data_IF_090882338056
#
_entry.id   IF_090882338056
#
_cell.length_a   1.000
_cell.length_b   1.000
_cell.length_c   1.000
_cell.angle_alpha   90.00
_cell.angle_beta   90.00
_cell.angle_gamma   90.00
#
_symmetry.space_group_name_H-M   'P 1'
#
loop_
_entity.id
_entity.type
_entity.pdbx_description
1 polymer ?
#
# COMPACT_ATOMS: atom_id res chain seq x y z
N UNK A 1 23.50 63.55 7.17
CA UNK A 1 24.13 62.36 6.54
C UNK A 1 24.19 61.38 7.45
N UNK A 2 24.28 60.94 8.64
CA UNK A 2 23.78 59.63 9.58
C UNK A 2 22.59 59.25 8.82
N UNK A 3 21.60 59.88 9.41
CA UNK A 3 20.16 58.91 9.26
C UNK A 3 20.14 58.29 7.72
N UNK A 4 20.82 58.00 6.58
CA UNK A 4 20.59 57.56 5.42
C UNK A 4 21.75 56.55 6.14
N UNK A 5 22.56 56.80 6.55
CA UNK A 5 23.65 55.79 6.56
C UNK A 5 22.98 54.33 7.75
N UNK A 6 21.71 54.51 8.79
CA UNK A 6 21.18 53.72 9.50
C UNK A 6 19.87 53.31 8.67
N UNK A 7 19.45 53.68 7.48
CA UNK A 7 18.64 53.02 6.99
C UNK A 7 19.15 51.89 6.13
N UNK A 8 20.13 52.53 5.52
CA UNK A 8 21.05 51.29 4.51
C UNK A 8 21.64 49.99 6.04
N UNK A 9 22.09 50.36 6.61
CA UNK A 9 22.24 49.24 7.93
C UNK A 9 21.55 48.58 8.12
N UNK A 10 19.99 48.56 8.25
CA UNK A 10 18.81 48.05 8.69
C UNK A 10 18.39 47.59 7.42
N UNK A 11 18.49 48.06 6.00
CA UNK A 11 17.67 47.47 4.91
C UNK A 11 18.97 46.13 4.23
N UNK A 12 19.85 46.46 4.58
CA UNK A 12 21.36 45.35 4.05
C UNK A 12 20.87 44.07 4.38
N UNK A 13 20.77 43.91 5.14
CA UNK A 13 20.37 42.27 5.52
C UNK A 13 19.30 41.34 4.86
N UNK A 14 17.91 42.29 4.74
CA UNK A 14 16.27 41.69 3.91
C UNK A 14 16.85 41.95 2.59
N UNK A 15 17.89 43.17 1.71
CA UNK A 15 17.92 43.03 0.38
C UNK A 15 18.90 41.75 0.34
N UNK A 16 20.04 41.65 1.22
CA UNK A 16 21.09 40.97 0.67
C UNK A 16 20.55 39.04 1.24
N UNK A 17 19.34 38.98 1.98
CA UNK A 17 18.91 37.82 1.97
C UNK A 17 17.97 37.39 1.19
N UNK A 18 17.04 38.79 0.61
CA UNK A 18 16.34 38.43 -0.82
C UNK A 18 17.41 37.75 -2.48
N UNK A 19 18.16 38.73 -2.00
CA UNK A 19 19.03 39.06 -2.87
C UNK A 19 20.33 37.28 -3.30
N UNK A 20 19.88 37.01 -2.54
CA UNK A 20 21.07 35.36 -2.18
C UNK A 20 20.10 34.40 -2.18
N UNK A 21 18.93 34.48 -2.11
CA UNK A 21 17.90 33.69 -2.25
C UNK A 21 17.11 33.66 -3.78
N UNK A 22 17.14 34.86 -4.09
CA UNK A 22 16.95 35.06 -5.34
C UNK A 22 18.04 34.06 -6.38
N UNK A 23 19.73 34.52 -6.15
CA UNK A 23 20.81 34.28 -6.60
C UNK A 23 20.88 32.11 -6.77
N UNK A 24 20.54 31.55 -5.38
CA UNK A 24 20.20 30.23 -5.22
C UNK A 24 19.38 29.86 -5.28
N UNK A 25 18.07 30.27 -6.02
CA UNK A 25 17.35 29.44 -6.31
C UNK A 25 16.85 28.35 -7.16
N UNK A 26 17.76 28.67 -7.92
CA UNK A 26 18.24 27.48 -9.01
C UNK A 26 18.97 26.12 -8.42
N UNK A 27 19.90 26.32 -7.81
CA UNK A 27 20.28 25.52 -6.87
C UNK A 27 19.69 24.72 -6.18
N UNK A 28 18.91 25.85 -5.02
CA UNK A 28 18.22 25.27 -3.99
C UNK A 28 17.25 24.26 -4.60
N UNK A 29 16.71 24.68 -5.77
CA UNK A 29 15.32 24.00 -6.19
C UNK A 29 15.89 23.01 -6.90
N UNK A 30 17.60 22.75 -7.75
CA UNK A 30 17.81 21.60 -8.14
C UNK A 30 18.16 20.54 -7.14
N UNK A 31 18.68 20.72 -5.88
CA UNK A 31 19.14 20.31 -4.56
C UNK A 31 17.77 19.37 -3.79
N UNK A 32 16.82 20.32 -4.01
CA UNK A 32 15.47 19.78 -3.66
C UNK A 32 14.49 18.69 -4.70
N UNK A 33 14.65 18.87 -5.71
CA UNK A 33 14.65 18.02 -7.19
C UNK A 33 15.50 16.62 -6.98
N UNK A 34 16.48 16.62 -6.62
CA UNK A 34 17.33 15.53 -6.41
C UNK A 34 17.27 14.57 -5.32
N UNK A 35 17.24 15.16 -4.06
CA UNK A 35 16.28 14.47 -3.18
C UNK A 35 14.85 13.92 -3.10
N UNK A 36 14.04 14.53 -3.46
CA UNK A 36 12.55 13.73 -4.04
C UNK A 36 12.92 12.68 -4.90
N UNK A 37 13.62 12.89 -5.87
CA UNK A 37 14.18 11.56 -6.94
C UNK A 37 14.70 10.65 -5.54
N UNK A 38 15.68 10.75 -5.49
CA UNK A 38 16.45 9.62 -4.19
C UNK A 38 15.22 8.97 -3.18
N UNK A 39 14.17 9.72 -2.85
CA UNK A 39 13.23 9.56 -1.46
C UNK A 39 12.36 8.39 -2.40
N UNK A 40 12.38 8.93 -3.45
CA UNK A 40 11.12 8.00 -4.55
C UNK A 40 11.95 6.46 -4.72
N UNK A 41 12.90 6.75 -5.30
CA UNK A 41 14.04 5.54 -5.26
C UNK A 41 13.95 4.49 -4.22
N UNK A 42 14.33 5.08 -3.25
CA UNK A 42 14.48 4.25 -1.92
C UNK A 42 13.64 3.97 -1.59
N UNK A 43 12.11 4.29 -1.67
CA UNK A 43 10.67 4.04 -1.42
C UNK A 43 10.32 2.78 -2.71
N UNK A 44 10.86 2.98 -3.34
CA UNK A 44 10.76 1.82 -4.18
C UNK A 44 11.30 0.34 -3.98
N UNK A 45 12.17 0.77 -3.88
CA UNK A 45 13.22 -0.37 -3.67
C UNK A 45 12.59 -1.12 -2.25
N UNK A 46 12.29 0.02 -0.98
CA UNK A 46 11.35 -0.44 -0.04
C UNK A 46 10.38 -1.15 -0.25
N UNK A 47 9.58 -1.07 -1.15
CA UNK A 47 8.23 -1.46 -1.26
C UNK A 47 8.45 -2.97 -1.74
N UNK A 48 9.21 -3.02 -3.03
CA UNK A 48 9.69 -4.32 -3.75
C UNK A 48 10.37 -5.13 -2.89
N UNK A 49 11.24 -4.46 -1.82
CA UNK A 49 12.26 -5.88 -0.59
C UNK A 49 10.58 -6.34 0.41
N UNK A 50 9.75 -5.09 0.98
CA UNK A 50 8.51 -5.69 1.55
C UNK A 50 7.70 -6.54 1.09
N UNK A 51 7.27 -6.42 -0.36
CA UNK A 51 6.73 -7.27 -0.88
C UNK A 51 7.08 -8.65 -0.90
N UNK A 52 8.53 -8.51 -1.19
CA UNK A 52 8.73 -9.82 -1.30
C UNK A 52 9.14 -10.59 0.12
N UNK A 53 9.42 -10.22 0.98
CA UNK A 53 9.37 -10.46 2.83
C UNK A 53 7.49 -10.81 2.92
N UNK A 54 6.67 -10.26 2.51
CA UNK A 54 5.14 -10.26 2.90
C UNK A 54 4.57 -11.85 2.05
N UNK A 55 5.22 -12.10 0.29
CA UNK A 55 4.99 -12.91 -0.24
C UNK A 55 5.68 -14.06 0.44
N UNK A 56 6.55 -14.18 0.64
CA UNK A 56 7.26 -15.78 1.67
C UNK A 56 6.37 -15.85 2.87
N UNK A 57 5.83 -14.74 3.37
CA UNK A 57 5.01 -14.94 4.86
C UNK A 57 3.60 -15.63 4.25
N UNK A 58 2.94 -15.28 3.13
CA UNK A 58 1.87 -15.22 2.54
C UNK A 58 1.50 -17.03 2.00
N UNK A 59 2.22 -17.17 1.51
CA UNK A 59 3.19 -18.81 1.01
C UNK A 59 2.83 -19.92 2.71
N UNK A 60 3.34 -19.34 3.13
CA UNK A 60 3.18 -20.06 4.36
C UNK A 60 1.81 -20.69 4.99
N UNK A 61 0.61 -19.90 4.51
CA UNK A 61 -0.77 -19.21 4.99
C UNK A 61 -1.10 -20.78 4.22
N UNK A 62 -2.01 -21.53 4.88
CA UNK A 62 -2.63 -22.83 3.96
C UNK A 62 -3.87 -22.93 3.35
N UNK A 63 -3.76 -22.04 2.09
CA UNK A 63 -4.35 -21.79 1.04
C UNK A 63 -4.43 -23.06 -0.12
N UNK A 64 -4.80 -23.37 -0.60
CA UNK A 64 -4.56 -23.47 -2.00
C UNK A 64 -4.17 -22.98 -2.87
N UNK A 65 -3.15 -23.23 -3.66
CA UNK A 65 -2.39 -22.38 -4.46
C UNK A 65 -3.49 -22.41 -5.65
N UNK A 66 -4.13 -21.57 -6.57
CA UNK A 66 -4.88 -21.57 -7.59
C UNK A 66 -5.96 -21.98 -7.41
N UNK A 67 -6.63 -22.06 -6.55
CA UNK A 67 -8.05 -22.02 -6.59
C UNK A 67 -9.13 -20.53 -7.02
N UNK A 68 -8.31 -19.58 -7.08
CA UNK A 68 -9.03 -18.46 -8.45
C UNK A 68 -8.94 -18.83 -9.63
N UNK A 69 -8.12 -19.25 -9.83
CA UNK A 69 -8.09 -19.39 -11.62
C UNK A 69 -9.12 -20.18 -12.33
N UNK A 70 -9.78 -21.65 -11.27
CA UNK A 70 -10.71 -22.09 -11.88
C UNK A 70 -12.02 -21.73 -11.34
N UNK A 71 -12.26 -20.48 -11.20
CA UNK A 71 -13.77 -19.92 -10.76
C UNK A 71 -14.04 -19.82 -12.17
N UNK A 72 -13.61 -19.39 -12.94
CA UNK A 72 -14.51 -19.28 -14.65
C UNK A 72 -15.23 -20.39 -14.89
N UNK A 73 -16.91 -20.06 -15.02
CA UNK A 73 -17.78 -20.88 -16.32
C UNK A 73 -17.37 -20.13 -17.50
N UNK A 74 -17.14 -21.09 -18.89
CA UNK A 74 -16.29 -20.93 -19.74
C UNK A 74 -17.47 -19.67 -20.33
N UNK A 75 -16.48 -18.55 -20.14
CA UNK A 75 -16.50 -17.44 -21.74
C UNK A 75 -16.96 -16.07 -19.99
N UNK A 76 -16.76 -16.21 -19.01
CA UNK A 76 -16.82 -15.02 -17.94
C UNK A 76 -15.50 -15.32 -17.36
N UNK A 77 -15.60 -13.78 -17.30
CA UNK A 77 -13.95 -13.09 -16.59
C UNK A 77 -13.92 -13.31 -15.33
N UNK A 78 -12.93 -14.35 -15.11
CA UNK A 78 -12.82 -14.62 -13.31
C UNK A 78 -12.62 -13.03 -12.86
N UNK A 79 -12.63 -13.48 -11.27
CA UNK A 79 -11.93 -12.10 -10.91
C UNK A 79 -10.72 -11.39 -10.73
N UNK A 80 -9.94 -12.58 -10.59
CA UNK A 80 -8.59 -12.77 -10.91
C UNK A 80 -8.45 -12.36 -12.19
N UNK A 81 -9.15 -12.84 -13.21
CA UNK A 81 -8.91 -12.19 -14.85
C UNK A 81 -9.06 -10.61 -14.75
N UNK A 82 -9.98 -10.14 -14.04
CA UNK A 82 -9.92 -8.94 -14.13
C UNK A 82 -9.32 -8.17 -13.28
N UNK A 83 -8.69 -8.49 -12.57
CA UNK A 83 -8.04 -7.92 -11.03
C UNK A 83 -6.61 -7.44 -11.95
N UNK A 84 -6.08 -8.89 -13.14
CA UNK A 84 -4.71 -8.38 -13.78
C UNK A 84 -5.21 -7.37 -15.29
N UNK A 85 -6.23 -7.21 -15.64
CA UNK A 85 -6.37 -5.79 -16.32
C UNK A 85 -6.64 -4.86 -15.80
N UNK A 86 -7.24 -4.61 -14.47
CA UNK A 86 -6.44 -3.63 -13.53
C UNK A 86 -5.54 -3.17 -13.66
N UNK A 87 -4.72 -4.13 -13.60
CA UNK A 87 -3.31 -4.16 -12.75
C UNK A 87 -2.31 -3.16 -14.47
N UNK A 88 -2.91 -3.56 -15.40
CA UNK A 88 -1.96 -3.04 -16.98
C UNK A 88 -2.38 -2.21 -17.27
N UNK A 89 -3.14 -1.62 -16.98
CA UNK A 89 -4.16 -0.32 -17.07
C UNK A 89 -3.54 0.93 -15.66
N UNK A 90 -3.56 0.56 -14.22
CA UNK A 90 -3.20 1.23 -13.73
C UNK A 90 -3.25 0.04 -12.24
N UNK A 91 -1.27 -0.19 -11.95
CA UNK A 91 -0.87 -1.04 -10.72
C UNK A 91 -1.57 -0.08 -9.29
N UNK A 92 -1.51 0.92 -9.43
CA UNK A 92 -1.75 1.78 -7.96
C UNK A 92 -3.66 1.37 -7.54
N UNK A 93 -4.25 1.66 -8.64
CA UNK A 93 -5.64 1.51 -8.84
C UNK A 93 -5.95 -0.10 -8.52
N UNK A 94 -5.19 -1.00 -9.16
CA UNK A 94 -5.01 -2.00 -8.86
C UNK A 94 -4.99 -2.93 -7.24
N UNK A 95 -3.70 -2.07 -6.78
CA UNK A 95 -4.24 -2.23 -5.59
C UNK A 95 -4.86 -1.92 -4.33
N UNK A 96 -5.60 -0.68 -4.99
CA UNK A 96 -6.88 -0.77 -3.61
C UNK A 96 -8.07 -1.78 -4.03
N UNK A 97 -8.11 -1.67 -5.30
CA UNK A 97 -9.43 -3.29 -5.64
C UNK A 97 -9.40 -3.77 -4.43
N UNK A 98 -7.97 -4.57 -5.08
CA UNK A 98 -7.78 -6.07 -4.43
C UNK A 98 -7.32 -6.02 -2.95
N UNK A 99 -7.34 -4.74 -2.13
CA UNK A 99 -7.52 -4.76 -0.76
C UNK A 99 -9.05 -4.48 -0.70
N UNK A 100 -9.63 -3.97 -1.33
CA UNK A 100 -11.49 -3.49 -0.84
C UNK A 100 -11.84 -5.20 -0.93
N UNK A 101 -11.35 -6.21 -1.87
CA UNK A 101 -12.22 -7.59 -2.04
C UNK A 101 -11.35 -8.30 -0.79
N UNK A 102 -10.47 -8.49 -0.19
CA UNK A 102 -9.54 -8.58 0.81
C UNK A 102 -10.81 -8.05 1.74
N UNK A 103 -10.70 -7.28 2.03
CA UNK A 103 -11.82 -6.75 2.98
C UNK A 103 -12.92 -6.78 3.22
N UNK A 104 -13.32 -7.36 1.83
CA UNK A 104 -15.12 -7.85 1.79
C UNK A 104 -14.82 -9.58 2.29
N UNK A 105 -13.88 -10.10 2.54
CA UNK A 105 -13.50 -11.62 2.65
C UNK A 105 -13.30 -11.52 4.44
N UNK A 106 -12.98 -10.66 4.97
CA UNK A 106 -12.69 -10.42 6.36
C UNK A 106 -13.98 -10.36 7.03
N UNK A 107 -14.85 -8.77 6.26
CA UNK A 107 -16.11 -8.94 6.55
C UNK A 107 -17.00 -10.02 7.03
N UNK A 108 -17.52 -10.80 5.55
CA UNK A 108 -17.91 -12.01 5.70
C UNK A 108 -17.69 -12.63 6.53
N UNK A 109 -16.22 -13.01 7.33
CA UNK A 109 -15.54 -13.84 8.21
C UNK A 109 -16.23 -13.47 9.48
N UNK A 110 -16.08 -12.15 9.70
CA UNK A 110 -16.42 -11.31 11.19
C UNK A 110 -17.77 -11.96 11.49
N UNK A 111 -19.17 -11.26 10.12
CA UNK A 111 -20.10 -11.53 10.20
C UNK A 111 -20.40 -12.74 10.73
N UNK A 112 -20.09 -14.07 9.82
CA UNK A 112 -19.96 -15.53 10.19
C UNK A 112 -19.61 -15.83 11.56
N UNK A 113 -18.78 -14.90 12.08
CA UNK A 113 -18.10 -14.98 13.71
C UNK A 113 -19.43 -14.41 14.71
N UNK A 114 -20.06 -13.93 14.30
CA UNK A 114 -20.96 -13.13 15.17
C UNK A 114 -19.92 -11.45 15.53
N UNK A 115 -18.84 -11.28 14.88
CA UNK A 115 -18.40 -10.06 15.18
C UNK A 115 -19.21 -8.93 14.47
N UNK A 116 -19.68 -7.60 15.07
CA UNK A 116 -19.84 -6.80 14.64
C UNK A 116 -18.65 -5.43 14.79
N UNK A 117 -17.66 -5.91 14.72
CA UNK A 117 -16.65 -4.76 14.95
C UNK A 117 -16.25 -3.88 13.37
N UNK A 118 -16.48 -2.51 13.62
CA UNK A 118 -15.37 -1.57 12.77
C UNK A 118 -14.36 -0.99 13.54
N UNK A 119 -13.22 -0.97 12.92
CA UNK A 119 -12.22 -1.38 11.37
C UNK A 119 -12.03 -2.73 11.49
N UNK A 120 -11.91 -3.29 10.26
CA UNK A 120 -11.32 -4.14 10.04
C UNK A 120 -10.04 -5.16 10.66
N UNK A 121 -9.23 -4.52 10.85
CA UNK A 121 -8.03 -4.38 11.61
C UNK A 121 -8.66 -5.07 13.08
N UNK A 122 -9.20 -4.89 13.82
CA UNK A 122 -9.59 -4.93 14.72
C UNK A 122 -10.46 -6.69 14.69
N UNK A 123 -11.26 -7.22 13.28
CA UNK A 123 -11.99 -8.15 13.60
C UNK A 123 -11.18 -8.94 12.95
N UNK A 124 -10.01 -8.93 12.42
CA UNK A 124 -9.30 -9.65 12.20
C UNK A 124 -8.39 -10.18 13.88
N UNK A 125 -8.03 -9.60 14.21
CA UNK A 125 -7.24 -10.06 15.57
C UNK A 125 -8.81 -10.86 16.55
N UNK A 126 -9.80 -10.29 16.41
CA UNK A 126 -10.92 -10.85 17.25
C UNK A 126 -11.33 -12.26 16.73
N UNK A 127 -11.29 -12.41 15.49
CA UNK A 127 -11.26 -13.54 14.56
C UNK A 127 -10.07 -14.80 15.16
N UNK A 128 -8.83 -14.24 15.15
CA UNK A 128 -7.77 -15.02 15.68
C UNK A 128 -8.03 -15.48 17.26
N UNK A 129 -8.86 -14.35 18.04
CA UNK A 129 -8.92 -14.59 19.44
C UNK A 129 -9.93 -15.68 19.45
N UNK A 130 -10.55 -16.06 19.18
CA UNK A 130 -11.88 -16.49 18.94
C UNK A 130 -11.56 -17.79 18.34
N UNK A 131 -10.31 -18.61 17.85
CA UNK A 131 -9.60 -19.32 17.22
C UNK A 131 -10.11 -19.70 15.80
N UNK A 132 -10.61 -18.68 15.08
CA UNK A 132 -11.12 -18.95 13.68
C UNK A 132 -10.48 -18.66 12.54
N UNK A 133 -9.61 -18.57 12.91
CA UNK A 133 -7.88 -18.29 12.19
C UNK A 133 -6.45 -18.47 12.41
N UNK A 134 -5.99 -18.39 12.10
CA UNK A 134 -4.41 -18.82 12.84
C UNK A 134 -3.48 -17.16 13.27
N UNK A 135 -2.85 -17.40 14.32
CA UNK A 135 -2.07 -16.07 14.44
C UNK A 135 -1.20 -15.62 13.30
N UNK A 136 -0.37 -16.11 12.46
CA UNK A 136 -0.02 -16.16 11.15
C UNK A 136 -0.23 -14.98 10.28
N UNK A 137 -2.04 -15.05 10.39
CA UNK A 137 -2.89 -13.95 9.57
C UNK A 137 -2.20 -12.60 9.87
N UNK A 138 -2.18 -12.05 10.93
CA UNK A 138 -1.95 -10.86 11.44
C UNK A 138 -0.91 -10.27 11.09
N UNK A 139 0.66 -10.50 11.13
CA UNK A 139 1.66 -9.98 10.63
C UNK A 139 1.59 -9.72 9.10
N UNK A 140 0.36 -10.57 7.96
CA UNK A 140 0.52 -10.63 7.01
C UNK A 140 -0.49 -9.65 6.35
N UNK A 141 -1.82 -9.33 7.19
CA UNK A 141 -2.41 -8.49 7.20
C UNK A 141 -1.80 -7.01 7.46
N UNK A 142 -1.29 -7.33 8.27
CA UNK A 142 -0.46 -5.40 8.49
C UNK A 142 0.11 -5.05 8.18
N UNK A 143 1.10 -5.75 7.43
CA UNK A 143 2.17 -5.95 6.02
C UNK A 143 1.33 -5.11 4.92
N UNK A 144 0.39 -5.68 4.53
CA UNK A 144 -0.23 -5.64 3.35
C UNK A 144 -1.41 -4.39 3.16
N UNK A 145 -1.27 -4.02 4.81
CA UNK A 145 -2.31 -2.53 5.06
C UNK A 145 -1.25 -1.87 4.59
N UNK A 146 -0.34 -1.40 5.50
CA UNK A 146 1.12 -0.75 5.07
C UNK A 146 1.07 -0.73 3.62
N UNK A 147 1.83 -1.61 2.82
CA UNK A 147 1.87 -1.22 1.49
C UNK A 147 0.86 -0.61 0.52
N UNK A 148 -0.22 -1.18 0.98
CA UNK A 148 -1.48 0.27 0.23
C UNK A 148 -1.50 1.26 0.64
N UNK A 149 -0.96 1.75 1.80
CA UNK A 149 -1.16 2.64 2.39
C UNK A 149 0.18 3.23 1.61
N UNK A 150 1.07 2.94 1.41
CA UNK A 150 2.61 3.58 0.78
C UNK A 150 2.28 3.58 -0.48
N UNK A 151 1.26 2.43 -1.13
CA UNK A 151 0.73 2.90 -2.77
C UNK A 151 0.28 4.51 -2.82
N UNK A 152 -0.64 4.77 -2.00
CA UNK A 152 -2.21 5.48 -2.49
C UNK A 152 -1.13 7.25 -2.13
N UNK A 153 -0.46 7.24 -0.87
CA UNK A 153 -0.19 8.05 -0.24
C UNK A 153 1.00 9.07 -1.35
N UNK A 154 1.52 8.68 -2.28
CA UNK A 154 2.48 9.17 -3.14
C UNK A 154 1.93 9.83 -5.00
N UNK A 155 2.06 10.33 -5.20
CA UNK A 155 1.65 10.35 -6.39
C UNK A 155 2.41 10.56 -7.49
N UNK A 156 3.99 10.53 -7.48
CA UNK A 156 5.09 10.01 -8.30
C UNK A 156 5.74 8.59 -7.98
N UNK A 157 4.92 7.65 -6.82
CA UNK A 157 5.58 6.53 -6.89
C UNK A 157 5.22 5.63 -8.05
N UNK A 158 5.90 4.84 -8.72
CA UNK A 158 5.38 3.83 -9.80
C UNK A 158 5.92 2.61 -9.09
N UNK A 159 4.72 1.76 -9.15
CA UNK A 159 4.17 0.41 -9.24
C UNK A 159 4.60 -0.77 -10.47
N UNK A 160 4.97 -1.10 -10.22
CA UNK A 160 5.21 -2.17 -11.84
C UNK A 160 4.10 -3.05 -11.63
N UNK A 161 3.86 -3.83 -13.36
CA UNK A 161 2.81 -4.57 -13.07
C UNK A 161 2.87 -5.75 -12.02
N UNK A 162 4.53 -6.40 -12.19
CA UNK A 162 4.81 -7.36 -11.58
C UNK A 162 4.72 -7.27 -10.26
N UNK A 163 4.73 -6.07 -9.89
CA UNK A 163 4.95 -5.89 -7.89
C UNK A 163 3.24 -6.07 -7.93
N UNK A 164 2.10 -5.76 -8.65
CA UNK A 164 1.03 -5.25 -8.37
C UNK A 164 0.15 -6.50 -8.07
N UNK A 165 0.71 -7.44 -9.37
CA UNK A 165 0.14 -9.00 -9.48
C UNK A 165 0.65 -9.89 -8.33
N UNK A 166 1.81 -9.54 -7.67
CA UNK A 166 2.87 -9.91 -6.44
C UNK A 166 1.88 -9.94 -5.54
N UNK A 167 1.57 -8.37 -5.38
CA UNK A 167 0.79 -7.88 -4.35
C UNK A 167 -0.86 -8.74 -4.13
N UNK A 168 -0.92 -8.97 -5.98
CA UNK A 168 -2.56 -9.68 -5.94
C UNK A 168 -2.28 -11.10 -5.26
N UNK A 169 -1.34 -12.00 -5.18
CA UNK A 169 -1.25 -13.42 -4.84
C UNK A 169 -1.19 -13.32 -3.45
N UNK A 170 -0.83 -12.31 -2.85
CA UNK A 170 -0.63 -12.29 -1.27
C UNK A 170 -1.55 -11.76 -0.77
N UNK A 171 -2.39 -11.00 -1.08
CA UNK A 171 -4.06 -10.48 -1.46
C UNK A 171 -5.13 -11.38 -0.90
N UNK A 172 -4.82 -12.48 -2.21
CA UNK A 172 -5.54 -13.20 -2.62
C UNK A 172 -5.30 -14.62 -1.65
N UNK A 173 -4.29 -15.14 -1.45
CA UNK A 173 -3.65 -16.23 -0.26
C UNK A 173 -4.19 -15.54 1.23
N UNK A 174 -3.98 -14.68 1.48
CA UNK A 174 -4.50 -14.00 2.92
C UNK A 174 -6.29 -14.22 2.79
N UNK A 175 -6.65 -13.45 1.71
CA UNK A 175 -8.14 -13.43 1.79
C UNK A 175 -8.72 -15.37 1.97
N UNK A 176 -8.28 -15.63 1.22
CA UNK A 176 -8.60 -17.28 1.29
C UNK A 176 -8.76 -17.72 2.49
N UNK A 177 -7.81 -17.80 3.16
CA UNK A 177 -7.88 -18.03 4.99
C UNK A 177 -9.17 -17.43 5.52
N UNK A 178 -9.67 -16.43 5.34
CA UNK A 178 -11.46 -16.06 5.80
C UNK A 178 -12.01 -16.75 4.79
N UNK A 179 -11.91 -16.63 3.83
CA UNK A 179 -13.24 -17.58 2.75
C UNK A 179 -13.36 -19.07 2.97
N UNK A 180 -12.28 -19.46 3.43
CA UNK A 180 -12.02 -21.01 3.81
C UNK A 180 -13.46 -20.78 5.26
N UNK A 181 -13.06 -20.26 6.24
CA UNK A 181 -13.62 -19.88 7.31
C UNK A 181 -15.22 -20.02 7.03
N UNK A 182 -15.82 -19.17 6.37
CA UNK A 182 -16.93 -18.58 5.56
C UNK A 182 -17.46 -20.54 5.13
N UNK A 183 -16.64 -20.47 3.84
CA UNK A 183 -17.44 -21.72 3.32
C UNK A 183 -17.30 -23.27 4.48
N UNK A 184 -16.49 -23.46 5.59
CA UNK A 184 -16.31 -24.55 6.20
C UNK A 184 -17.78 -24.83 7.04
N UNK A 185 -18.25 -25.77 7.04
CA UNK A 185 -19.51 -26.36 8.08
C UNK A 185 -18.94 -25.95 9.54
N UNK A 186 -19.27 -25.44 10.42
CA UNK A 186 -19.04 -25.48 11.72
C UNK A 186 -19.96 -26.66 12.38
#
# INVERSE_FOLDING_TARGET
MDDLARLLDSVAWPVAAVWMTYLFRKEVRSLFGRLSVFKYKELEASFESDLKAVEEQAKLLRADEGAWNNASLRGVVTTYELFLRIAETSPKAAIIEYWIDLEAAITKAAEKAGIQTKPTGTAVKELIDLGKTTEDVYPVFRELRRLRNQAINLPDFSISIEDAQSYLQSVLQLGNVFRDYVVSED
#
